data_IF_589774826322
#
_entry.id   IF_589774826322
#
_cell.length_a   1.000
_cell.length_b   1.000
_cell.length_c   1.000
_cell.angle_alpha   90.00
_cell.angle_beta   90.00
_cell.angle_gamma   90.00
#
_symmetry.space_group_name_H-M   'P 1'
#
loop_
_entity.id
_entity.type
_entity.pdbx_description
1 polymer ?
#
# COMPACT_ATOMS: atom_id res chain seq x y z
N UNK A 1 32.18 3.71 3.30
CA UNK A 1 31.17 3.01 4.32
C UNK A 1 30.97 1.55 3.51
N UNK A 2 31.03 1.15 2.33
CA UNK A 2 31.64 -0.09 2.04
C UNK A 2 32.67 -0.17 2.23
N UNK A 3 34.12 0.61 2.47
CA UNK A 3 35.49 0.51 3.01
C UNK A 3 35.61 -0.19 4.42
N UNK A 4 34.50 0.54 5.02
CA UNK A 4 34.18 -0.38 6.58
C UNK A 4 33.58 -1.59 6.88
N UNK A 5 32.67 -1.77 5.55
CA UNK A 5 32.18 -2.97 6.05
C UNK A 5 33.08 -4.43 5.45
N UNK A 6 34.26 -4.24 4.57
CA UNK A 6 35.41 -4.72 3.90
C UNK A 6 36.16 -5.49 5.24
N UNK A 7 36.13 -4.35 5.96
CA UNK A 7 37.02 -4.97 7.27
C UNK A 7 36.30 -5.89 8.84
N UNK A 8 35.09 -5.85 8.42
CA UNK A 8 33.93 -7.02 8.54
C UNK A 8 34.20 -8.37 7.80
N UNK A 9 33.73 -9.68 8.39
CA UNK A 9 33.78 -10.68 7.59
C UNK A 9 31.97 -10.79 7.16
N UNK A 10 31.57 -9.59 7.05
CA UNK A 10 29.92 -9.05 6.94
C UNK A 10 29.50 -9.37 5.37
N UNK A 11 30.79 -8.87 4.41
CA UNK A 11 30.17 -8.95 3.18
C UNK A 11 30.27 -10.07 2.27
N UNK A 12 29.37 -10.53 1.18
CA UNK A 12 29.51 -11.69 0.57
C UNK A 12 30.58 -11.78 -0.62
N UNK A 13 31.94 -12.45 -0.33
CA UNK A 13 33.07 -12.73 -1.38
C UNK A 13 32.40 -12.65 -2.93
N UNK A 14 31.42 -13.86 -3.14
CA UNK A 14 30.37 -13.60 -3.90
C UNK A 14 29.55 -13.04 -5.00
N UNK A 15 29.23 -11.85 -4.20
CA UNK A 15 28.82 -10.55 -4.66
C UNK A 15 26.97 -10.62 -4.40
N UNK A 16 26.96 -11.45 -3.99
CA UNK A 16 24.88 -11.90 -3.83
C UNK A 16 25.00 -12.27 -2.15
N UNK A 17 23.38 -12.24 -1.66
CA UNK A 17 22.96 -12.20 -0.64
C UNK A 17 21.48 -13.31 -0.86
N UNK A 18 22.38 -14.65 0.23
CA UNK A 18 21.34 -15.84 0.02
C UNK A 18 21.01 -16.14 1.16
N UNK A 19 19.88 -15.35 1.72
CA UNK A 19 19.55 -15.64 3.28
C UNK A 19 18.65 -17.18 3.69
N UNK A 20 19.42 -17.53 4.66
CA UNK A 20 19.48 -18.51 5.02
C UNK A 20 19.91 -20.22 4.06
N UNK A 21 20.40 -19.82 2.74
CA UNK A 21 20.92 -20.68 2.12
C UNK A 21 22.28 -21.33 2.61
N UNK A 22 22.48 -22.49 1.90
CA UNK A 22 23.18 -23.18 2.06
C UNK A 22 24.59 -22.89 1.48
N UNK A 23 24.76 -21.79 1.08
CA UNK A 23 25.58 -21.30 0.20
C UNK A 23 25.59 -19.45 0.32
N UNK A 24 25.06 -19.38 1.79
CA UNK A 24 24.90 -18.14 2.25
C UNK A 24 26.21 -17.72 2.57
N UNK A 25 27.31 -16.53 2.20
CA UNK A 25 28.19 -16.18 2.48
C UNK A 25 28.78 -14.62 2.84
N UNK A 26 27.77 -14.03 2.99
CA UNK A 26 27.52 -12.52 3.41
C UNK A 26 26.36 -12.07 3.16
N UNK A 27 26.43 -10.77 3.01
CA UNK A 27 25.63 -9.25 2.44
C UNK A 27 26.39 -8.62 1.55
N UNK A 28 25.22 -8.37 0.90
CA UNK A 28 25.54 -7.01 -0.17
C UNK A 28 24.63 -5.53 0.04
N UNK A 29 25.26 -4.38 0.44
CA UNK A 29 24.59 -3.29 0.60
C UNK A 29 23.95 -2.53 -0.72
N UNK A 30 22.73 -2.29 -0.30
CA UNK A 30 21.63 -1.98 -1.04
C UNK A 30 21.28 -0.02 -0.15
N UNK A 31 20.49 0.67 -1.37
CA UNK A 31 19.95 1.43 -1.07
C UNK A 31 18.25 1.64 -0.89
N UNK A 32 17.59 2.27 -0.71
CA UNK A 32 16.01 2.73 -0.49
C UNK A 32 15.62 4.00 0.56
N UNK A 33 14.93 4.49 0.21
CA UNK A 33 13.84 5.17 1.16
C UNK A 33 12.37 4.83 0.83
N UNK A 34 11.92 4.75 1.97
CA UNK A 34 10.51 4.11 2.39
C UNK A 34 9.44 4.88 2.97
N UNK A 35 8.31 5.70 2.63
CA UNK A 35 7.66 6.44 3.39
C UNK A 35 6.66 5.76 3.54
N UNK A 36 6.38 5.37 4.85
CA UNK A 36 4.58 4.95 5.42
C UNK A 36 4.03 6.75 6.12
N UNK A 37 2.79 6.97 5.99
CA UNK A 37 1.87 7.72 7.20
C UNK A 37 1.76 6.41 7.70
N UNK A 38 1.17 6.48 9.04
CA UNK A 38 0.63 5.93 10.15
C UNK A 38 -0.61 6.23 10.65
N UNK A 39 -1.95 5.87 11.00
CA UNK A 39 -3.10 5.87 11.50
C UNK A 39 -3.36 5.25 12.37
N UNK A 40 -4.21 5.27 13.49
CA UNK A 40 -4.98 4.64 14.61
C UNK A 40 -5.81 4.28 13.68
N UNK A 41 -6.53 2.78 13.53
CA UNK A 41 -7.00 1.85 12.97
C UNK A 41 -8.47 2.36 13.00
N UNK A 42 -9.27 3.00 14.34
CA UNK A 42 -10.70 3.87 14.12
C UNK A 42 -10.52 5.10 13.56
N UNK A 43 -9.58 5.91 13.50
CA UNK A 43 -9.23 6.90 12.87
C UNK A 43 -9.50 6.94 11.31
N UNK A 44 -8.87 5.60 10.78
CA UNK A 44 -8.57 4.96 9.29
C UNK A 44 -10.29 4.88 8.81
N UNK A 45 -10.82 3.92 9.76
CA UNK A 45 -11.86 3.35 9.63
C UNK A 45 -13.26 4.54 9.54
N UNK A 46 -13.01 5.54 10.35
CA UNK A 46 -14.22 6.65 10.47
C UNK A 46 -13.90 7.61 9.22
N UNK A 47 -12.87 7.99 8.68
CA UNK A 47 -12.40 9.03 7.72
C UNK A 47 -12.24 7.65 5.88
N UNK A 48 -13.00 7.30 6.15
CA UNK A 48 -12.96 6.11 5.16
C UNK A 48 -12.07 5.76 4.47
N UNK A 49 -10.47 5.77 4.92
CA UNK A 49 -9.33 5.69 3.91
C UNK A 49 -8.81 4.28 3.55
N UNK A 50 -8.08 3.93 2.87
CA UNK A 50 -7.90 2.88 2.44
C UNK A 50 -7.03 2.18 3.12
N UNK A 51 -6.92 0.89 3.54
CA UNK A 51 -6.28 0.75 4.89
C UNK A 51 -5.71 -0.74 4.07
N UNK A 52 -4.11 -0.42 4.45
CA UNK A 52 -3.96 -1.86 3.13
C UNK A 52 -2.90 -2.42 4.36
N UNK A 53 -2.84 -2.31 5.30
CA UNK A 53 -2.60 -3.40 6.24
C UNK A 53 -2.83 -2.83 7.98
N UNK A 54 -2.74 -3.52 8.77
CA UNK A 54 -2.69 -3.29 10.44
C UNK A 54 -1.59 -3.46 11.15
N UNK A 55 -0.77 -2.77 11.57
CA UNK A 55 0.56 -2.85 12.98
C UNK A 55 -0.39 -2.85 13.98
N UNK A 56 0.29 -4.27 14.65
CA UNK A 56 -0.90 -4.48 16.15
C UNK A 56 0.42 -4.32 17.38
N UNK A 57 1.36 -5.12 16.77
CA UNK A 57 2.57 -4.54 18.07
C UNK A 57 3.84 -4.41 17.52
N UNK A 58 4.76 -4.03 18.27
CA UNK A 58 6.19 -3.80 18.10
C UNK A 58 6.73 -4.48 19.40
N UNK A 59 7.46 -5.34 19.60
CA UNK A 59 8.60 -5.57 20.22
C UNK A 59 9.84 -5.28 20.32
N UNK A 60 10.49 -4.87 21.56
CA UNK A 60 11.99 -4.54 21.39
C UNK A 60 12.93 -5.52 22.40
N UNK A 61 13.93 -5.34 22.19
CA UNK A 61 15.03 -5.94 22.92
C UNK A 61 16.71 -5.58 22.72
N UNK A 62 17.75 -6.08 23.40
CA UNK A 62 18.78 -6.12 22.77
C UNK A 62 19.70 -7.55 23.61
N UNK A 63 20.82 -7.38 22.79
CA UNK A 63 21.52 -8.71 22.95
C UNK A 63 22.94 -8.88 24.09
N UNK A 64 22.38 -7.54 24.84
CA UNK A 64 23.05 -7.34 25.91
C UNK A 64 25.01 -7.84 25.65
N UNK A 65 25.06 -8.07 27.27
CA UNK A 65 26.35 -8.74 27.30
C UNK A 65 26.33 -10.20 25.70
N UNK A 66 26.64 -9.96 24.72
CA UNK A 66 27.39 -11.04 23.87
C UNK A 66 28.60 -11.01 23.50
N UNK A 67 29.12 -12.40 23.15
CA UNK A 67 30.09 -12.31 22.74
C UNK A 67 31.23 -11.48 22.05
N UNK A 68 30.43 -10.40 21.26
CA UNK A 68 30.97 -9.32 20.70
C UNK A 68 29.97 -8.45 20.59
N UNK A 69 30.65 -6.49 20.51
CA UNK A 69 29.72 -5.73 20.31
C UNK A 69 28.66 -6.02 19.19
N UNK A 70 29.07 -6.80 18.14
CA UNK A 70 28.55 -7.35 16.77
C UNK A 70 27.87 -8.77 16.67
N UNK A 71 28.38 -9.52 17.75
CA UNK A 71 28.05 -10.57 17.40
C UNK A 71 26.24 -11.16 17.72
N UNK A 72 25.43 -11.32 16.97
CA UNK A 72 23.94 -11.12 16.70
C UNK A 72 23.62 -12.41 18.45
N UNK A 73 22.81 -12.00 18.83
CA UNK A 73 22.45 -13.27 20.12
C UNK A 73 20.76 -13.53 19.95
N UNK A 74 20.78 -15.11 19.87
CA UNK A 74 19.17 -15.94 19.79
C UNK A 74 18.39 -15.23 21.01
N UNK A 75 19.17 -15.26 21.89
CA UNK A 75 18.17 -15.26 23.02
C UNK A 75 17.45 -13.55 23.11
N UNK A 76 18.44 -12.88 22.64
CA UNK A 76 18.06 -11.08 22.51
C UNK A 76 16.53 -11.26 21.52
N UNK A 77 16.78 -12.13 20.15
CA UNK A 77 15.80 -11.92 19.09
C UNK A 77 14.66 -12.15 19.55
N UNK A 78 14.59 -13.58 20.12
CA UNK A 78 13.65 -14.33 20.81
C UNK A 78 12.65 -13.86 21.57
N UNK A 79 13.46 -12.85 22.86
CA UNK A 79 12.84 -12.04 23.39
C UNK A 79 12.03 -10.52 22.79
N UNK A 80 12.49 -10.62 21.59
CA UNK A 80 11.78 -9.12 20.69
C UNK A 80 10.72 -9.70 20.12
N UNK A 81 10.92 -10.84 19.81
CA UNK A 81 9.69 -11.60 19.24
C UNK A 81 8.65 -11.97 20.29
N UNK A 82 8.92 -12.32 21.62
CA UNK A 82 7.87 -12.63 22.56
C UNK A 82 7.72 -11.54 22.89
N UNK A 83 8.04 -10.44 23.39
CA UNK A 83 7.56 -9.36 23.73
C UNK A 83 6.70 -8.45 23.04
N UNK A 84 6.82 -9.00 21.40
CA UNK A 84 5.52 -8.36 20.40
C UNK A 84 4.11 -8.96 20.39
N UNK A 85 4.21 -10.33 21.21
CA UNK A 85 3.10 -11.19 20.98
C UNK A 85 2.01 -11.12 22.27
N UNK A 86 3.12 -10.65 23.72
CA UNK A 86 2.83 -10.83 24.96
C UNK A 86 1.39 -10.02 25.14
N UNK A 87 1.19 -8.85 24.13
CA UNK A 87 -0.12 -7.67 24.50
C UNK A 87 -1.22 -8.17 23.81
N UNK A 88 -0.92 -9.78 23.02
CA UNK A 88 -1.79 -10.00 22.23
C UNK A 88 -2.89 -10.96 22.07
N UNK A 89 -4.16 -11.07 21.68
CA UNK A 89 -5.03 -12.14 21.74
C UNK A 89 -4.78 -13.33 20.96
N UNK A 90 -3.53 -13.09 19.85
CA UNK A 90 -2.92 -14.06 19.33
C UNK A 90 -1.60 -14.27 19.69
N UNK A 91 -1.02 -15.78 19.01
CA UNK A 91 0.01 -15.57 19.01
C UNK A 91 0.96 -16.21 17.88
N UNK A 92 2.29 -16.67 17.76
CA UNK A 92 3.15 -17.21 16.37
C UNK A 92 2.53 -17.94 15.61
N UNK A 93 1.59 -19.32 16.13
CA UNK A 93 0.49 -19.75 15.78
C UNK A 93 0.21 -19.53 14.65
N UNK A 94 -0.78 -18.29 15.14
CA UNK A 94 -1.45 -17.65 14.07
C UNK A 94 -0.78 -17.02 12.88
N UNK A 95 0.63 -16.87 12.75
CA UNK A 95 1.57 -16.27 12.07
C UNK A 95 1.84 -17.07 11.05
N UNK A 96 1.43 -16.43 9.71
CA UNK A 96 1.84 -17.79 8.18
C UNK A 96 2.97 -17.03 7.47
N UNK A 97 3.33 -16.05 7.52
CA UNK A 97 4.43 -15.42 7.13
C UNK A 97 5.77 -14.31 7.86
N UNK A 98 7.07 -14.08 8.03
CA UNK A 98 7.78 -14.52 8.64
C UNK A 98 8.97 -13.58 8.02
N UNK A 99 8.89 -12.15 7.51
CA UNK A 99 10.02 -11.35 6.95
C UNK A 99 10.70 -11.06 7.89
N UNK A 100 12.38 -12.18 7.66
CA UNK A 100 13.41 -11.61 8.68
C UNK A 100 13.97 -10.76 8.33
N UNK A 101 15.11 -10.54 9.17
CA UNK A 101 15.89 -9.88 9.38
C UNK A 101 17.00 -9.98 8.16
N UNK A 102 17.38 -11.18 7.83
CA UNK A 102 18.39 -12.34 6.95
C UNK A 102 18.94 -11.92 6.26
N UNK A 103 20.24 -11.96 6.51
CA UNK A 103 21.35 -10.67 5.95
C UNK A 103 22.06 -11.82 4.92
N UNK A 104 22.20 -13.26 4.79
CA UNK A 104 22.56 -13.71 4.16
C UNK A 104 24.73 -14.48 4.93
N UNK A 105 24.17 -13.75 6.23
CA UNK A 105 25.53 -13.94 6.94
C UNK A 105 25.63 -15.35 8.03
N UNK A 106 26.22 -16.02 7.58
CA UNK A 106 26.67 -17.83 7.96
C UNK A 106 25.94 -17.37 9.86
N UNK A 107 26.59 -16.63 10.58
CA UNK A 107 26.55 -16.24 11.36
C UNK A 107 25.21 -15.66 12.14
N UNK A 108 24.54 -14.52 11.12
CA UNK A 108 23.52 -13.64 11.32
C UNK A 108 22.45 -14.71 11.53
N UNK A 109 22.43 -15.33 9.97
CA UNK A 109 21.19 -16.18 10.06
C UNK A 109 20.87 -17.36 10.93
N UNK A 110 22.28 -17.94 11.04
CA UNK A 110 21.57 -18.96 12.12
C UNK A 110 21.45 -18.26 13.21
N UNK A 111 22.04 -17.49 14.07
CA UNK A 111 21.28 -16.97 15.23
C UNK A 111 19.51 -16.39 15.09
N UNK A 112 19.24 -16.02 13.67
CA UNK A 112 18.38 -15.10 13.76
C UNK A 112 17.25 -16.62 13.55
N UNK A 113 17.41 -17.97 12.97
CA UNK A 113 16.64 -18.92 12.87
C UNK A 113 16.78 -19.85 14.24
N UNK A 114 17.79 -19.75 15.20
CA UNK A 114 17.74 -20.04 16.49
C UNK A 114 16.38 -19.50 17.61
N UNK A 115 17.01 -18.12 16.94
CA UNK A 115 16.46 -17.05 17.95
C UNK A 115 14.60 -17.09 17.57
N UNK A 116 14.42 -17.59 16.48
CA UNK A 116 12.81 -17.40 15.81
C UNK A 116 12.46 -19.24 16.31
N UNK A 117 13.12 -20.18 16.29
CA UNK A 117 12.98 -21.46 16.92
C UNK A 117 12.47 -21.23 18.45
N UNK A 118 13.52 -20.24 19.23
CA UNK A 118 13.39 -20.28 20.79
C UNK A 118 11.98 -19.98 21.07
N UNK A 119 11.53 -18.65 20.08
CA UNK A 119 10.19 -17.83 20.26
C UNK A 119 8.94 -18.86 19.63
N UNK A 120 9.14 -19.70 19.31
CA UNK A 120 7.94 -20.59 18.58
C UNK A 120 7.80 -21.21 19.87
N UNK A 121 8.90 -22.33 20.27
CA UNK A 121 9.15 -23.52 21.17
C UNK A 121 8.39 -22.58 22.64
N UNK A 122 8.34 -21.42 22.89
CA UNK A 122 7.80 -20.68 23.92
C UNK A 122 6.61 -20.14 23.92
N UNK A 123 5.94 -20.12 22.60
CA UNK A 123 4.44 -19.70 22.54
C UNK A 123 3.60 -20.89 22.79
N UNK A 124 2.69 -21.40 22.99
CA UNK A 124 1.53 -22.18 23.39
C UNK A 124 0.86 -22.35 22.03
N UNK A 125 0.82 -21.37 21.74
CA UNK A 125 -0.18 -21.40 20.05
C UNK A 125 0.48 -22.10 19.45
N UNK A 126 1.83 -22.26 19.28
CA UNK A 126 2.33 -23.40 18.29
C UNK A 126 2.03 -24.38 18.16
N UNK A 127 2.05 -24.81 19.58
CA UNK A 127 2.16 -26.46 19.89
C UNK A 127 1.06 -27.05 19.17
N UNK A 128 -0.51 -26.57 18.96
CA UNK A 128 -1.26 -27.20 18.14
C UNK A 128 -1.47 -27.27 16.68
N UNK A 129 0.24 -26.15 15.96
CA UNK A 129 -0.53 -25.80 14.58
C UNK A 129 1.08 -27.26 13.74
N UNK A 130 2.04 -28.06 14.52
CA UNK A 130 2.44 -28.22 14.13
C UNK A 130 3.79 -28.00 13.20
N UNK A 131 4.66 -28.92 12.54
CA UNK A 131 5.33 -28.05 11.84
C UNK A 131 5.51 -27.64 10.23
N UNK A 132 6.46 -26.56 9.66
CA UNK A 132 6.41 -26.27 8.34
C UNK A 132 4.84 -25.61 7.69
N UNK A 133 4.47 -24.64 8.70
CA UNK A 133 3.20 -24.15 8.47
C UNK A 133 3.24 -22.26 8.55
N UNK A 134 4.56 -21.68 8.76
CA UNK A 134 5.33 -20.67 8.71
C UNK A 134 6.09 -20.27 7.78
N UNK A 135 5.72 -19.54 6.52
CA UNK A 135 6.75 -19.01 5.45
C UNK A 135 8.23 -18.37 6.16
N UNK A 136 9.27 -18.44 6.14
CA UNK A 136 10.35 -17.67 6.21
C UNK A 136 10.81 -16.66 4.91
N UNK A 137 10.98 -15.53 4.89
CA UNK A 137 11.62 -15.07 3.80
C UNK A 137 12.16 -13.42 4.03
N UNK A 138 13.43 -13.18 2.96
CA UNK A 138 13.64 -12.00 3.18
C UNK A 138 14.13 -11.45 1.91
N UNK A 139 13.60 -9.91 1.85
CA UNK A 139 13.35 -8.95 0.86
C UNK A 139 15.01 -8.54 0.49
N UNK A 140 16.07 -9.09 0.94
CA UNK A 140 17.25 -8.37 0.79
C UNK A 140 17.98 -9.53 -0.13
N UNK A 141 17.20 -10.56 -0.43
CA UNK A 141 18.16 -11.46 -1.53
C UNK A 141 17.33 -10.74 -3.15
N UNK A 142 16.50 -9.83 -2.95
CA UNK A 142 16.59 -8.90 -4.16
C UNK A 142 17.11 -7.78 -4.24
N UNK A 143 17.14 -7.07 -2.97
CA UNK A 143 17.56 -5.95 -3.22
C UNK A 143 18.77 -5.19 -2.70
N UNK A 144 19.15 -6.26 -2.03
CA UNK A 144 20.21 -6.23 -1.10
C UNK A 144 19.77 -5.37 0.69
N UNK A 145 21.20 -5.18 1.50
CA UNK A 145 20.41 -4.48 2.59
C UNK A 145 20.35 -2.99 2.43
N UNK A 146 19.87 -2.74 2.80
CA UNK A 146 19.12 -1.14 2.64
C UNK A 146 19.53 -0.46 3.77
N UNK A 147 20.54 -0.65 4.80
CA UNK A 147 21.11 -0.13 6.06
C UNK A 147 19.78 0.23 7.10
N UNK A 148 20.03 1.06 7.23
CA UNK A 148 18.97 1.79 8.03
C UNK A 148 17.57 1.69 7.75
N UNK A 149 17.32 1.93 6.21
CA UNK A 149 15.89 1.61 5.42
C UNK A 149 15.50 -0.12 5.69
N UNK A 150 16.25 -0.87 6.18
CA UNK A 150 16.06 -2.39 5.92
C UNK A 150 14.63 -3.03 6.50
N UNK A 151 14.54 -2.43 7.99
CA UNK A 151 13.11 -2.71 8.66
C UNK A 151 12.00 -2.06 7.60
N UNK A 152 12.05 -0.94 7.48
CA UNK A 152 11.10 -0.49 6.29
C UNK A 152 10.55 -1.02 5.01
N UNK A 153 11.84 -1.36 4.57
CA UNK A 153 11.89 -2.15 3.04
C UNK A 153 10.80 -3.50 3.45
N UNK A 154 11.36 -3.74 4.63
CA UNK A 154 11.07 -5.78 4.99
C UNK A 154 9.61 -5.17 4.83
N UNK A 155 9.21 -4.35 6.11
CA UNK A 155 7.53 -3.74 5.87
C UNK A 155 6.62 -3.46 4.76
N UNK A 156 7.45 -2.65 3.86
CA UNK A 156 6.63 -2.49 2.40
C UNK A 156 6.65 -3.75 2.00
N UNK A 157 7.35 -4.67 2.01
CA UNK A 157 7.15 -6.17 1.35
C UNK A 157 6.16 -6.62 2.04
N UNK A 158 6.06 -7.02 3.03
CA UNK A 158 4.52 -7.49 4.00
C UNK A 158 3.36 -6.70 3.79
N UNK A 159 3.42 -5.44 3.23
CA UNK A 159 2.04 -4.62 3.41
C UNK A 159 1.56 -5.17 1.85
N UNK A 160 2.14 -5.33 1.14
CA UNK A 160 2.19 -5.21 -0.85
C UNK A 160 1.91 -7.25 -0.14
N UNK A 161 2.42 -7.90 0.17
CA UNK A 161 1.73 -8.99 -0.14
C UNK A 161 0.59 -9.51 0.88
N UNK A 162 0.35 -8.75 2.06
CA UNK A 162 -1.10 -8.86 2.77
C UNK A 162 -2.34 -7.80 1.86
N UNK A 163 -1.70 -6.64 1.40
CA UNK A 163 -2.49 -6.17 0.28
C UNK A 163 -2.92 -7.06 -1.04
N UNK A 164 -2.02 -7.35 -1.56
CA UNK A 164 -2.37 -8.36 -2.66
C UNK A 164 -2.58 -9.88 -2.84
N UNK A 165 -2.62 -10.28 -1.38
CA UNK A 165 -2.59 -11.88 -0.49
C UNK A 165 -2.22 -13.03 -1.71
N UNK A 166 -0.70 -12.72 -1.46
CA UNK A 166 0.56 -13.28 -1.81
C UNK A 166 1.52 -13.03 -1.00
N UNK A 167 2.20 -14.66 -1.16
CA UNK A 167 3.40 -15.32 -0.82
C UNK A 167 4.64 -14.84 -1.34
N UNK A 168 4.84 -13.99 -1.17
CA UNK A 168 6.34 -13.60 -2.03
C UNK A 168 7.27 -14.36 -2.08
N UNK A 169 8.46 -15.00 -3.25
CA UNK A 169 9.32 -15.99 -3.00
C UNK A 169 10.33 -15.22 -2.51
N UNK A 170 11.26 -15.85 -1.56
CA UNK A 170 12.61 -15.61 -1.61
C UNK A 170 13.74 -16.16 -2.42
N UNK A 171 14.30 -14.99 -3.36
CA UNK A 171 15.22 -15.60 -4.60
C UNK A 171 16.67 -15.83 -4.01
N UNK A 172 17.41 -16.63 -4.88
CA UNK A 172 18.98 -17.17 -4.70
C UNK A 172 18.93 -18.11 -3.81
N UNK A 173 17.72 -18.92 -3.21
CA UNK A 173 18.55 -20.28 -2.61
C UNK A 173 17.83 -21.05 -3.40
N UNK A 174 18.79 -21.87 -3.33
CA UNK A 174 18.74 -23.62 -4.47
C UNK A 174 18.38 -24.38 -2.85
N UNK A 175 19.26 -24.75 -2.00
CA UNK A 175 18.73 -24.79 -0.44
C UNK A 175 19.12 -24.57 0.59
N UNK A 176 17.87 -24.60 1.46
CA UNK A 176 17.87 -23.85 2.82
C UNK A 176 19.71 -24.64 3.40
N UNK A 177 19.97 -23.50 4.53
CA UNK A 177 21.07 -24.16 5.18
C UNK A 177 20.97 -25.55 6.31
N UNK A 178 21.07 -27.02 5.52
CA UNK A 178 20.94 -28.41 6.17
C UNK A 178 21.24 -28.47 8.02
N UNK A 179 22.40 -27.28 8.38
CA UNK A 179 22.44 -27.21 9.64
C UNK A 179 21.12 -26.54 10.97
N UNK A 180 20.50 -25.74 10.06
CA UNK A 180 18.83 -25.55 10.32
C UNK A 180 18.49 -26.76 10.68
N UNK A 181 18.23 -27.70 10.28
CA UNK A 181 17.09 -28.75 10.31
C UNK A 181 15.82 -28.01 9.84
N UNK A 182 15.26 -26.80 9.05
CA UNK A 182 14.58 -25.84 9.01
C UNK A 182 13.23 -27.29 8.87
N UNK A 183 13.43 -28.07 8.29
CA UNK A 183 11.91 -29.18 8.25
C UNK A 183 11.86 -29.80 9.39
N UNK A 184 12.81 -29.24 10.15
CA UNK A 184 12.12 -30.29 11.88
C UNK A 184 11.15 -28.94 12.68
N UNK A 185 11.19 -27.61 12.04
CA UNK A 185 10.78 -26.56 12.96
C UNK A 185 9.10 -25.92 12.52
N UNK A 186 8.51 -24.93 13.15
CA UNK A 186 7.24 -24.66 12.64
C UNK A 186 7.46 -23.58 10.82
N UNK A 187 8.56 -23.36 10.70
CA UNK A 187 9.15 -22.35 9.81
C UNK A 187 9.59 -23.34 7.97
N UNK A 188 9.42 -23.25 7.23
CA UNK A 188 9.98 -23.44 5.99
C UNK A 188 10.56 -22.00 5.12
N UNK A 189 11.20 -22.38 3.84
CA UNK A 189 11.77 -21.39 3.45
C UNK A 189 10.85 -21.40 1.91
N UNK A 190 10.10 -19.67 2.12
CA UNK A 190 9.52 -19.93 1.06
C UNK A 190 10.12 -19.55 -0.26
N UNK A 191 10.61 -20.00 -1.37
CA UNK A 191 11.25 -20.20 -2.70
C UNK A 191 10.42 -20.17 -3.86
N UNK A 192 8.55 -20.57 -3.42
CA UNK A 192 7.79 -19.81 -4.73
C UNK A 192 6.95 -19.04 -4.54
N UNK A 193 6.73 -18.26 -5.47
CA UNK A 193 5.46 -17.40 -4.71
C UNK A 193 4.37 -17.84 -5.39
N UNK A 194 3.15 -18.00 -4.68
CA UNK A 194 2.27 -18.55 -4.69
C UNK A 194 0.58 -17.40 -4.12
N UNK A 195 -0.32 -18.07 -4.26
CA UNK A 195 -1.49 -16.92 -3.41
C UNK A 195 -1.29 -17.46 -2.01
N UNK A 196 -1.93 -16.16 -1.57
CA UNK A 196 -1.98 -16.12 0.00
C UNK A 196 -3.55 -16.60 0.66
N UNK A 197 -4.02 -17.98 0.72
CA UNK A 197 -4.87 -18.28 1.04
C UNK A 197 -5.24 -17.77 2.52
N UNK A 198 -6.75 -17.32 2.51
CA UNK A 198 -7.03 -16.98 3.59
C UNK A 198 -7.55 -17.91 4.33
N UNK A 199 -7.70 -18.16 5.62
CA UNK A 199 -8.33 -19.11 6.36
C UNK A 199 -10.09 -18.31 6.59
N UNK A 200 -11.00 -19.24 6.97
CA UNK A 200 -12.73 -18.10 7.05
C UNK A 200 -12.92 -17.42 8.19
N UNK A 201 -11.90 -18.00 9.35
CA UNK A 201 -11.96 -17.21 10.68
C UNK A 201 -10.98 -16.42 10.89
N UNK A 202 -10.30 -16.37 10.09
CA UNK A 202 -8.64 -15.78 10.87
C UNK A 202 -7.86 -14.65 9.52
N UNK A 203 -7.20 -14.00 9.96
CA UNK A 203 -6.99 -12.67 9.01
C UNK A 203 -5.82 -13.29 8.90
N UNK A 204 -4.74 -12.95 7.66
CA UNK A 204 -3.70 -12.82 7.44
C UNK A 204 -2.71 -12.21 8.33
N UNK A 205 -1.63 -13.06 8.98
CA UNK A 205 -1.06 -12.27 9.89
C UNK A 205 0.64 -12.49 9.32
N UNK A 206 1.31 -11.78 9.69
CA UNK A 206 2.75 -11.43 9.11
C UNK A 206 3.68 -11.06 10.02
N UNK A 207 4.93 -11.03 10.38
CA UNK A 207 5.98 -10.10 10.90
C UNK A 207 6.69 -9.88 10.25
N UNK A 208 7.86 -9.25 10.50
CA UNK A 208 8.85 -8.37 10.51
C UNK A 208 9.84 -8.49 11.36
N UNK A 209 11.10 -8.88 11.43
CA UNK A 209 12.16 -8.92 12.35
C UNK A 209 13.49 -7.57 11.50
N UNK A 210 13.95 -7.09 12.63
CA UNK A 210 15.38 -5.94 12.09
C UNK A 210 16.13 -6.03 13.04
N UNK A 211 17.23 -6.65 12.76
CA UNK A 211 18.24 -6.80 14.28
C UNK A 211 19.40 -5.75 13.89
N UNK A 212 19.28 -4.95 14.62
CA UNK A 212 20.59 -3.68 14.50
C UNK A 212 21.92 -4.45 14.89
N UNK A 213 22.94 -3.90 14.11
CA UNK A 213 24.53 -4.32 13.97
C UNK A 213 25.21 -4.51 15.61
N UNK A 214 24.58 -3.45 16.09
CA UNK A 214 24.96 -3.18 17.47
C UNK A 214 23.95 -3.91 18.63
N UNK A 215 23.27 -4.50 18.34
CA UNK A 215 21.83 -5.37 18.99
C UNK A 215 21.26 -5.13 19.70
N UNK A 216 20.53 -4.31 19.00
CA UNK A 216 19.00 -3.80 19.13
C UNK A 216 18.05 -4.03 18.54
N UNK A 217 17.24 -5.10 18.74
CA UNK A 217 16.72 -5.70 18.05
C UNK A 217 14.81 -5.25 18.62
N UNK A 218 14.20 -5.44 17.10
CA UNK A 218 13.09 -5.17 16.96
C UNK A 218 12.20 -6.26 15.79
N UNK A 219 10.68 -6.56 16.56
CA UNK A 219 9.78 -7.24 15.46
C UNK A 219 8.66 -6.68 15.81
N UNK A 220 7.63 -6.68 14.45
CA UNK A 220 7.04 -6.11 14.52
C UNK A 220 5.55 -7.06 13.74
N UNK A 221 4.45 -7.36 14.44
CA UNK A 221 3.13 -7.88 14.18
C UNK A 221 2.66 -7.40 13.13
N UNK A 222 1.65 -7.75 12.24
CA UNK A 222 1.26 -7.08 11.20
C UNK A 222 -0.01 -7.81 10.49
N UNK A 223 -1.17 -7.58 10.39
CA UNK A 223 -2.47 -8.14 10.04
C UNK A 223 -3.07 -7.71 8.86
N UNK A 224 -3.81 -8.66 8.14
CA UNK A 224 -4.55 -7.96 7.12
C UNK A 224 -5.95 -7.27 7.74
N UNK A 225 -6.10 -6.11 6.92
CA UNK A 225 -7.13 -5.28 6.98
C UNK A 225 -8.65 -6.49 6.55
N UNK A 226 -9.18 -6.71 7.68
CA UNK A 226 -10.57 -7.32 6.86
C UNK A 226 -11.64 -6.37 7.05
N UNK A 227 -12.09 -5.60 5.74
CA UNK A 227 -13.54 -4.15 5.99
C UNK A 227 -14.77 -5.27 5.68
N UNK A 228 -15.42 -5.19 6.84
CA UNK A 228 -17.03 -5.77 7.22
C UNK A 228 -17.66 -5.65 5.79
N UNK A 229 -17.37 -4.60 4.80
CA UNK A 229 -18.34 -3.61 4.26
C UNK A 229 -17.33 -3.82 2.72
N UNK A 230 -16.80 -4.73 2.55
CA UNK A 230 -15.31 -5.20 1.61
C UNK A 230 -16.27 -6.43 0.76
N UNK A 231 -17.69 -5.95 -0.04
CA UNK A 231 -18.04 -6.85 -0.90
C UNK A 231 -16.80 -7.55 -1.63
N UNK A 232 -16.61 -8.42 -1.75
CA UNK A 232 -15.87 -8.93 -3.10
C UNK A 232 -16.92 -8.47 -4.61
N UNK A 233 -15.73 -7.58 -5.28
CA UNK A 233 -16.24 -7.40 -6.92
C UNK A 233 -17.11 -8.88 -7.03
N UNK A 234 -18.96 -8.44 -7.38
CA UNK A 234 -19.27 -9.34 -7.97
C UNK A 234 -18.53 -9.13 -9.16
N UNK A 235 -18.74 -10.51 -9.35
CA UNK A 235 -18.11 -10.76 -11.13
C UNK A 235 -19.51 -10.73 -11.77
N UNK A 236 -20.56 -10.75 -11.10
CA UNK A 236 -21.68 -10.33 -11.93
C UNK A 236 -22.74 -9.79 -11.49
N UNK A 237 -22.04 -8.10 -11.42
CA UNK A 237 -23.59 -7.18 -11.03
C UNK A 237 -23.73 -6.91 -12.68
N UNK A 238 -24.92 -7.38 -13.41
CA UNK A 238 -25.67 -6.92 -14.67
C UNK A 238 -25.88 -5.63 -14.31
N UNK A 239 -25.55 -5.35 -16.18
CA UNK A 239 -25.55 -4.12 -16.94
C UNK A 239 -26.73 -3.04 -16.56
N UNK A 240 -26.72 -2.82 -15.14
CA UNK A 240 -27.34 -1.42 -14.93
C UNK A 240 -26.62 -0.25 -15.15
N UNK A 241 -26.84 0.30 -16.49
CA UNK A 241 -25.90 1.26 -17.24
C UNK A 241 -25.68 2.44 -16.24
N UNK A 242 -25.36 2.55 -15.21
CA UNK A 242 -25.00 3.05 -14.19
C UNK A 242 -24.00 4.63 -14.99
N UNK A 243 -25.03 5.47 -15.39
CA UNK A 243 -24.14 7.04 -15.42
C UNK A 243 -23.68 7.30 -15.11
N UNK A 244 -21.83 7.67 -14.98
CA UNK A 244 -21.24 8.47 -14.47
C UNK A 244 -21.03 9.72 -14.87
N UNK A 245 -20.70 10.44 -13.69
CA UNK A 245 -20.43 12.12 -13.97
C UNK A 245 -19.29 12.30 -14.12
N UNK A 246 -18.48 12.49 -14.54
CA UNK A 246 -16.91 13.46 -14.31
C UNK A 246 -16.92 14.76 -14.72
N UNK A 247 -16.47 15.36 -13.79
CA UNK A 247 -16.66 16.94 -13.91
C UNK A 247 -15.09 17.33 -14.04
N UNK A 248 -14.70 18.57 -14.53
CA UNK A 248 -13.40 19.27 -14.55
C UNK A 248 -13.40 20.82 -13.77
N UNK A 249 -12.79 21.34 -13.38
CA UNK A 249 -12.85 22.51 -13.22
C UNK A 249 -11.28 23.70 -13.75
N UNK A 250 -11.47 24.69 -14.19
CA UNK A 250 -10.17 25.63 -15.08
C UNK A 250 -10.79 26.92 -14.46
N UNK A 251 -9.75 27.60 -14.61
CA UNK A 251 -9.49 28.97 -14.38
C UNK A 251 -9.48 29.80 -15.58
N UNK A 252 -9.22 28.87 -16.60
CA UNK A 252 -9.24 29.51 -17.77
C UNK A 252 -10.01 28.04 -19.06
N UNK A 253 -10.11 28.51 -20.46
CA UNK A 253 -10.38 27.98 -21.49
C UNK A 253 -9.09 26.96 -21.30
N UNK A 254 -8.10 27.14 -21.86
CA UNK A 254 -6.60 26.71 -22.08
C UNK A 254 -6.36 25.80 -20.89
N UNK A 255 -6.34 26.15 -19.74
CA UNK A 255 -6.36 25.15 -18.38
C UNK A 255 -7.20 24.06 -17.91
N UNK A 256 -8.54 24.33 -18.51
CA UNK A 256 -9.34 23.07 -19.08
C UNK A 256 -8.82 22.08 -20.18
N UNK A 257 -8.16 22.81 -21.61
CA UNK A 257 -7.57 21.63 -22.18
C UNK A 257 -6.56 20.47 -21.79
N UNK A 258 -5.68 21.23 -20.54
CA UNK A 258 -4.59 20.49 -20.19
C UNK A 258 -5.11 19.10 -19.11
N UNK A 259 -6.28 19.61 -18.50
CA UNK A 259 -7.15 18.70 -17.62
C UNK A 259 -7.13 18.03 -18.59
N UNK A 260 -8.00 17.82 -19.43
CA UNK A 260 -8.59 17.30 -20.88
C UNK A 260 -7.65 16.02 -21.04
N UNK A 261 -6.09 17.06 -21.54
CA UNK A 261 -5.44 15.86 -22.54
C UNK A 261 -4.77 15.03 -21.05
N UNK A 262 -5.03 15.81 -19.55
CA UNK A 262 -4.26 14.41 -18.24
C UNK A 262 -5.56 13.26 -18.16
N UNK A 263 -6.86 13.59 -18.71
CA UNK A 263 -8.09 12.63 -18.24
C UNK A 263 -7.62 11.50 -19.41
N UNK A 264 -7.39 12.09 -20.44
CA UNK A 264 -7.47 11.07 -21.53
C UNK A 264 -6.01 9.88 -21.11
N UNK A 265 -4.74 10.79 -20.96
CA UNK A 265 -3.94 9.50 -20.64
C UNK A 265 -4.38 8.69 -19.49
N UNK A 266 -4.72 9.23 -18.17
CA UNK A 266 -5.39 8.22 -17.15
C UNK A 266 -6.28 7.61 -17.83
N UNK A 267 -7.32 7.48 -18.94
CA UNK A 267 -8.13 6.85 -19.04
C UNK A 267 -7.04 5.39 -19.99
N UNK A 268 -6.10 5.73 -20.53
CA UNK A 268 -5.24 4.77 -21.37
C UNK A 268 -4.63 3.59 -19.92
N UNK A 269 -4.71 4.11 -19.25
CA UNK A 269 -4.02 3.33 -17.92
C UNK A 269 -4.89 2.07 -17.64
N UNK A 270 -4.60 1.20 -17.68
CA UNK A 270 -5.64 -0.52 -17.93
C UNK A 270 -5.42 -0.83 -16.25
N UNK A 271 -5.77 -0.04 -15.17
CA UNK A 271 -6.51 -0.29 -13.77
C UNK A 271 -7.24 0.92 -13.67
N UNK A 272 -7.23 1.69 -14.45
CA UNK A 272 -8.55 2.63 -13.19
C UNK A 272 -10.33 2.17 -13.31
N UNK A 273 -10.96 2.07 -12.56
CA UNK A 273 -12.53 2.28 -12.36
C UNK A 273 -12.91 3.46 -12.57
N UNK A 274 -14.41 3.40 -13.83
CA UNK A 274 -14.95 4.75 -14.13
C UNK A 274 -15.46 5.38 -12.46
N UNK A 275 -16.05 4.35 -11.78
CA UNK A 275 -16.31 5.29 -10.28
C UNK A 275 -15.69 5.58 -9.53
N UNK A 276 -14.37 5.35 -9.64
CA UNK A 276 -12.94 6.02 -9.15
C UNK A 276 -12.77 7.23 -9.74
N UNK A 277 -12.66 7.58 -11.24
CA UNK A 277 -12.41 8.58 -11.80
C UNK A 277 -13.30 9.29 -11.60
N UNK A 278 -14.65 9.15 -11.32
CA UNK A 278 -16.07 9.97 -11.07
C UNK A 278 -15.65 10.49 -9.97
N UNK A 279 -15.47 9.85 -9.20
CA UNK A 279 -15.18 10.08 -7.03
C UNK A 279 -14.17 11.13 -7.08
N UNK A 280 -12.87 10.64 -7.86
CA UNK A 280 -11.74 12.01 -7.39
C UNK A 280 -12.16 13.11 -8.55
N UNK A 281 -12.45 13.14 -9.75
CA UNK A 281 -13.13 14.35 -10.68
C UNK A 281 -14.01 15.38 -9.59
N UNK A 282 -14.99 14.55 -8.98
CA UNK A 282 -15.72 15.42 -8.14
C UNK A 282 -15.18 16.35 -6.77
N UNK A 283 -14.48 15.62 -6.21
CA UNK A 283 -13.28 16.16 -5.39
C UNK A 283 -12.45 17.21 -5.67
N UNK A 284 -12.30 17.36 -7.21
CA UNK A 284 -10.84 18.36 -7.77
C UNK A 284 -11.61 19.81 -8.26
N UNK A 285 -13.02 19.73 -8.22
CA UNK A 285 -13.83 20.69 -8.79
C UNK A 285 -13.92 22.06 -7.84
N UNK A 286 -13.43 23.22 -8.14
CA UNK A 286 -13.08 24.54 -7.25
C UNK A 286 -15.04 24.84 -7.90
N UNK A 287 -15.85 25.41 -6.95
CA UNK A 287 -16.96 25.48 -7.28
C UNK A 287 -16.80 27.10 -8.19
N UNK A 288 -15.77 27.94 -7.83
CA UNK A 288 -15.33 29.34 -8.36
C UNK A 288 -14.48 29.64 -9.83
N UNK A 289 -14.05 28.67 -10.13
CA UNK A 289 -13.89 28.32 -11.26
C UNK A 289 -15.11 28.87 -12.80
N UNK A 290 -13.92 29.29 -13.34
CA UNK A 290 -14.64 30.02 -14.29
C UNK A 290 -15.50 29.50 -15.22
N UNK A 291 -14.39 28.10 -15.73
CA UNK A 291 -14.42 27.28 -16.65
C UNK A 291 -14.72 25.78 -15.99
N UNK A 292 -16.00 24.88 -16.12
CA UNK A 292 -16.72 23.98 -15.81
C UNK A 292 -16.95 23.24 -16.44
N UNK A 293 -16.64 22.02 -16.43
CA UNK A 293 -16.87 20.68 -17.63
C UNK A 293 -18.04 19.42 -16.65
N UNK A 294 -18.94 18.95 -17.53
CA UNK A 294 -19.56 17.88 -16.83
C UNK A 294 -19.89 16.54 -18.11
N UNK A 295 -19.14 15.37 -17.99
CA UNK A 295 -19.21 14.32 -18.69
C UNK A 295 -19.97 13.27 -18.26
N UNK A 296 -20.93 13.41 -18.83
CA UNK A 296 -22.19 12.27 -18.45
C UNK A 296 -21.87 10.07 -19.33
N UNK A 297 -20.83 9.57 -18.67
CA UNK A 297 -20.62 8.47 -19.40
C UNK A 297 -21.05 6.90 -18.86
N UNK A 298 -21.65 6.21 -19.67
CA UNK A 298 -21.53 4.66 -19.56
C UNK A 298 -20.98 3.82 -19.26
N UNK A 299 -19.34 4.74 -20.06
CA UNK A 299 -18.62 3.50 -20.06
C UNK A 299 -17.04 4.09 -20.52
N UNK A 300 -15.86 3.77 -20.23
CA UNK A 300 -14.40 4.63 -20.70
C UNK A 300 -14.60 4.97 -22.10
N UNK A 301 -14.98 3.94 -23.27
CA UNK A 301 -15.03 4.14 -24.41
C UNK A 301 -15.96 5.49 -24.96
N UNK A 302 -17.13 5.53 -24.20
CA UNK A 302 -18.06 6.66 -24.36
C UNK A 302 -17.07 7.81 -23.25
N UNK A 303 -16.81 8.00 -22.35
CA UNK A 303 -15.96 8.79 -22.18
C UNK A 303 -14.80 9.41 -23.02
N UNK A 304 -14.12 8.62 -23.32
CA UNK A 304 -12.80 8.95 -24.44
C UNK A 304 -13.64 9.74 -25.67
N UNK A 305 -14.60 9.11 -26.39
CA UNK A 305 -15.28 10.04 -27.64
C UNK A 305 -15.73 11.36 -27.69
N UNK A 306 -16.47 11.51 -26.05
CA UNK A 306 -16.83 12.81 -25.68
C UNK A 306 -15.17 13.73 -25.97
N UNK A 307 -14.18 13.45 -24.55
CA UNK A 307 -13.01 14.03 -24.98
C UNK A 307 -12.50 14.46 -26.13
N UNK A 308 -12.62 13.69 -26.69
CA UNK A 308 -12.43 13.80 -28.50
C UNK A 308 -12.89 15.05 -28.96
N UNK A 309 -14.34 14.58 -29.13
CA UNK A 309 -15.56 15.31 -29.29
C UNK A 309 -15.30 16.75 -28.28
N UNK A 310 -14.79 17.32 -27.61
CA UNK A 310 -14.59 18.41 -27.32
C UNK A 310 -12.86 18.90 -28.06
N UNK A 311 -12.08 18.05 -27.70
CA UNK A 311 -10.84 18.53 -28.65
C UNK A 311 -10.99 18.92 -29.94
N UNK A 312 -12.29 18.14 -30.91
CA UNK A 312 -12.14 18.92 -31.94
C UNK A 312 -13.13 19.99 -32.01
N UNK A 313 -13.49 20.33 -31.06
CA UNK A 313 -14.32 21.81 -30.82
C UNK A 313 -13.43 23.05 -29.81
N UNK A 314 -11.64 22.54 -29.95
CA UNK A 314 -11.04 24.03 -28.84
C UNK A 314 -11.18 24.55 -29.36
N UNK A 315 -11.01 25.31 -30.44
CA UNK A 315 -11.53 26.99 -30.75
C UNK A 315 -12.28 27.75 -30.13
N UNK A 316 -13.66 27.16 -30.40
CA UNK A 316 -15.05 27.25 -29.78
C UNK A 316 -15.06 27.53 -28.27
N UNK A 317 -14.08 26.69 -27.59
CA UNK A 317 -13.75 26.61 -26.36
C UNK A 317 -12.85 27.58 -25.86
N UNK A 318 -11.92 27.77 -26.48
CA UNK A 318 -10.64 29.07 -26.46
C UNK A 318 -11.78 30.24 -26.08
N UNK A 319 -12.61 30.59 -27.31
CA UNK A 319 -13.23 31.63 -27.21
C UNK A 319 -13.83 31.58 -26.26
N UNK A 320 -13.99 31.23 -25.25
CA UNK A 320 -15.42 31.80 -23.95
C UNK A 320 -16.83 30.87 -24.34
N UNK A 321 -16.67 30.08 -25.30
CA UNK A 321 -18.22 29.78 -25.79
C UNK A 321 -18.63 28.47 -24.27
N UNK A 322 -20.02 28.84 -24.38
CA UNK A 322 -20.13 27.42 -23.83
C UNK A 322 -21.23 26.32 -24.25
N UNK A 323 -20.85 25.12 -24.20
CA UNK A 323 -21.51 23.86 -25.12
C UNK A 323 -22.37 23.20 -24.14
N UNK A 324 -23.39 22.30 -24.44
CA UNK A 324 -24.17 21.65 -23.84
C UNK A 324 -24.89 20.84 -25.04
N UNK A 325 -24.43 19.56 -24.46
CA UNK A 325 -25.25 18.74 -25.46
C UNK A 325 -25.89 17.66 -24.53
N UNK A 326 -27.42 17.41 -24.52
CA UNK A 326 -28.27 17.11 -23.62
C UNK A 326 -27.79 15.58 -23.48
N UNK A 327 -27.84 15.21 -22.01
CA UNK A 327 -27.33 13.52 -21.83
C UNK A 327 -25.94 13.39 -21.97
N UNK A 328 -24.71 14.16 -21.81
CA UNK A 328 -23.59 14.02 -22.29
C UNK A 328 -22.36 15.13 -21.99
N UNK A 329 -22.55 16.44 -22.10
CA UNK A 329 -21.56 17.14 -22.13
C UNK A 329 -21.73 18.94 -21.73
N UNK A 330 -21.90 19.11 -20.63
CA UNK A 330 -21.97 20.64 -19.88
C UNK A 330 -20.76 21.38 -19.71
N UNK A 331 -20.19 21.68 -20.73
CA UNK A 331 -19.36 23.24 -20.60
C UNK A 331 -20.25 24.47 -20.31
N UNK A 332 -19.36 25.46 -19.32
CA UNK A 332 -19.51 26.40 -18.58
C UNK A 332 -18.76 27.31 -18.40
N UNK A 333 -19.00 28.57 -19.25
CA UNK A 333 -17.39 29.33 -19.16
C UNK A 333 -17.70 30.80 -18.64
N UNK A 334 -19.16 30.80 -17.74
CA UNK A 334 -19.31 32.06 -17.74
C UNK A 334 -19.64 31.85 -15.89
N UNK A 335 -19.67 33.26 -15.03
CA UNK A 335 -20.14 33.21 -13.88
C UNK A 335 -21.60 33.32 -13.86
N UNK A 336 -22.07 32.39 -13.64
CA UNK A 336 -23.82 32.29 -13.15
C UNK A 336 -24.31 33.16 -11.76
N UNK A 337 -24.84 34.41 -12.03
CA UNK A 337 -25.36 34.91 -10.66
C UNK A 337 -26.99 34.60 -11.03
N UNK A 338 -27.64 34.27 -10.13
CA UNK A 338 -28.79 33.79 -9.43
C UNK A 338 -28.71 32.60 -8.75
N UNK A 339 -30.47 32.35 -7.59
CA UNK A 339 -30.97 31.65 -7.47
C UNK A 339 -31.16 29.97 -7.79
N UNK A 340 -31.19 29.27 -7.10
CA UNK A 340 -32.24 28.00 -7.75
C UNK A 340 -33.81 28.14 -7.52
N UNK A 341 -34.44 28.20 -8.33
CA UNK A 341 -35.81 27.71 -8.36
C UNK A 341 -36.26 26.41 -8.30
N UNK A 342 -37.01 25.97 -7.48
CA UNK A 342 -37.37 24.35 -7.95
C UNK A 342 -38.74 24.49 -8.39
N UNK A 343 -38.98 23.93 -9.48
CA UNK A 343 -40.60 24.09 -9.94
C UNK A 343 -41.23 23.10 -10.30
N UNK A 344 -42.50 22.61 -9.39
CA UNK A 344 -42.94 21.49 -8.84
C UNK A 344 -44.21 21.19 -9.74
N UNK A 345 -44.18 20.73 -10.85
CA UNK A 345 -45.35 20.45 -12.08
C UNK A 345 -46.57 19.81 -11.54
N UNK A 346 -47.65 20.62 -12.04
CA UNK A 346 -48.80 19.95 -11.86
C UNK A 346 -49.31 18.48 -12.17
N UNK A 347 -50.93 17.91 -11.58
CA UNK A 347 -51.36 16.84 -12.44
C UNK A 347 -51.02 16.06 -13.41
N UNK A 348 -50.85 17.01 -14.35
CA UNK A 348 -51.05 17.07 -16.13
C UNK A 348 -49.76 16.32 -16.45
N UNK A 349 -48.32 16.59 -16.01
CA UNK A 349 -47.02 16.08 -16.41
C UNK A 349 -46.87 14.29 -16.12
N UNK A 350 -47.62 13.72 -15.79
CA UNK A 350 -47.58 12.04 -14.96
C UNK A 350 -47.89 11.50 -16.93
N UNK A 351 -46.23 10.53 -17.11
CA UNK A 351 -46.18 9.13 -17.95
C UNK A 351 -46.42 8.04 -16.79
N UNK A 352 -46.38 6.86 -17.78
CA UNK A 352 -46.85 5.86 -16.82
C UNK A 352 -45.01 5.16 -16.34
N UNK A 353 -44.10 5.89 -16.42
CA UNK A 353 -42.23 5.05 -16.49
C UNK A 353 -42.28 5.68 -15.35
N UNK A 354 -42.26 7.21 -14.54
CA UNK A 354 -42.03 7.91 -13.39
C UNK A 354 -41.27 7.11 -12.07
N UNK A 355 -40.11 6.95 -11.45
CA UNK A 355 -39.86 6.12 -10.37
C UNK A 355 -38.79 5.48 -10.11
N UNK A 356 -38.11 4.39 -11.37
CA UNK A 356 -37.63 3.38 -11.08
C UNK A 356 -36.57 3.00 -10.17
N UNK A 357 -35.34 4.54 -10.25
CA UNK A 357 -34.66 4.27 -9.74
C UNK A 357 -34.01 6.05 -9.37
N UNK A 358 -34.42 6.62 -8.42
CA UNK A 358 -32.99 7.43 -7.83
C UNK A 358 -33.10 7.32 -6.46
N UNK A 359 -31.42 7.14 -6.32
CA UNK A 359 -30.57 7.52 -4.94
C UNK A 359 -29.66 8.24 -5.10
N UNK A 360 -29.66 10.00 -4.61
CA UNK A 360 -28.52 10.60 -4.51
C UNK A 360 -27.99 10.65 -3.57
N UNK A 361 -26.50 10.71 -2.66
CA UNK A 361 -25.71 10.29 -1.67
C UNK A 361 -25.14 11.37 -1.79
N UNK A 362 -25.48 12.71 -0.97
CA UNK A 362 -24.28 13.51 -0.59
C UNK A 362 -23.92 13.57 0.71
N UNK A 363 -22.34 13.43 0.84
CA UNK A 363 -21.42 13.29 2.30
C UNK A 363 -20.89 14.93 2.26
N UNK A 364 -20.99 15.29 3.60
CA UNK A 364 -20.11 16.74 3.74
C UNK A 364 -19.27 16.13 4.17
N UNK A 365 -17.74 16.74 4.25
CA UNK A 365 -16.44 16.96 4.99
C UNK A 365 -16.26 17.60 5.78
N UNK A 366 -15.99 16.76 7.40
CA UNK A 366 -15.64 17.82 8.40
C UNK A 366 -14.51 17.08 9.40
N UNK A 367 -13.29 17.58 8.98
CA UNK A 367 -12.09 17.99 9.94
C UNK A 367 -11.85 16.86 11.18
N UNK A 368 -10.97 16.15 10.71
CA UNK A 368 -9.83 16.30 11.98
C UNK A 368 -8.84 14.83 12.35
N UNK A 369 -7.37 14.26 11.33
CA UNK A 369 -5.83 14.12 11.87
C UNK A 369 -6.21 12.34 12.12
N UNK A 370 -5.24 11.51 12.07
CA UNK A 370 -4.03 11.75 10.88
C UNK A 370 -4.45 9.76 10.66
N UNK A 371 -3.98 9.69 9.20
CA UNK A 371 -3.34 8.59 8.37
C UNK A 371 -2.62 9.37 6.84
N UNK A 372 -2.09 7.91 6.41
CA UNK A 372 -1.38 6.91 6.18
C UNK A 372 -1.06 6.70 4.82
N UNK A 373 -0.74 7.34 4.07
CA UNK A 373 -0.51 8.06 2.63
C UNK A 373 1.38 7.05 2.49
N UNK A 374 1.50 5.82 1.60
CA UNK A 374 2.86 5.38 1.11
C UNK A 374 3.05 6.09 -0.45
N UNK A 375 4.34 6.43 0.11
CA UNK A 375 4.97 6.75 -0.93
C UNK A 375 6.39 6.11 -1.33
N UNK A 376 6.18 4.93 -2.12
CA UNK A 376 7.55 4.40 -2.69
C UNK A 376 8.14 4.76 -3.60
N UNK A 377 8.97 5.04 -3.69
CA UNK A 377 9.82 5.46 -5.48
C UNK A 377 10.79 4.74 -5.24
N UNK A 378 10.82 3.47 -5.81
CA UNK A 378 11.74 3.02 -6.52
C UNK A 378 12.62 3.51 -7.97
N UNK A 379 13.49 3.88 -7.86
CA UNK A 379 14.38 4.52 -8.94
C UNK A 379 15.93 4.59 -9.14
N UNK A 380 16.42 3.50 -9.83
CA UNK A 380 17.92 4.39 -9.71
C UNK A 380 17.83 5.21 -11.43
N UNK A 381 18.77 6.19 -10.41
CA UNK A 381 19.20 7.67 -11.20
C UNK A 381 17.74 8.19 -11.72
N UNK A 382 17.69 9.24 -10.52
CA UNK A 382 16.71 10.34 -11.19
C UNK A 382 16.93 11.46 -10.39
N UNK A 383 17.61 13.08 -10.15
CA UNK A 383 17.29 13.37 -9.40
C UNK A 383 16.17 14.39 -9.56
N UNK A 384 15.14 14.45 -8.51
CA UNK A 384 14.43 15.22 -8.71
C UNK A 384 14.99 16.15 -7.89
N UNK A 385 14.85 17.52 -7.75
CA UNK A 385 14.68 18.59 -7.10
C UNK A 385 13.52 19.26 -6.76
N UNK A 386 13.24 19.26 -5.89
CA UNK A 386 11.99 19.64 -4.52
C UNK A 386 12.26 21.32 -4.35
N UNK A 387 11.25 22.06 -5.22
CA UNK A 387 10.72 23.27 -4.91
C UNK A 387 10.44 23.81 -3.51
N UNK A 388 10.78 24.11 -2.90
CA UNK A 388 9.95 24.68 -1.54
C UNK A 388 10.19 26.13 -1.87
N UNK A 389 9.27 26.92 -1.49
CA UNK A 389 8.78 28.18 -1.45
C UNK A 389 7.82 28.45 -0.36
N UNK A 390 8.09 29.87 0.23
CA UNK A 390 7.67 29.95 1.50
C UNK A 390 6.85 30.84 2.24
N UNK A 391 6.22 30.43 3.16
CA UNK A 391 5.55 31.95 3.85
C UNK A 391 5.09 31.04 5.40
N UNK A 392 6.14 31.80 6.28
CA UNK A 392 5.76 33.05 6.86
C UNK A 392 3.80 33.57 7.56
N UNK A 393 3.70 32.91 8.78
CA UNK A 393 2.99 34.39 9.73
C UNK A 393 3.28 33.78 10.66
N UNK A 394 4.05 34.71 12.01
CA UNK A 394 4.06 34.49 12.89
C UNK A 394 3.10 35.52 13.78
N UNK A 395 2.13 34.86 14.40
CA UNK A 395 1.45 35.85 15.62
C UNK A 395 1.44 35.24 16.77
N UNK A 396 2.51 35.89 18.03
CA UNK A 396 1.69 35.64 19.21
C UNK A 396 2.17 33.98 19.99
#
# INVERSE_FOLDING_TARGET
MYMCFTKTPALSPSGDIRPFANSADGTILGEGVVLFALRRLADAKRDGDNIFAVLNSCGSSSDGKSRSIYAPDAAGQSKAISRTYQPLDYGLGSVELIEAHGTGTKAGDAAEFEGLKLAFANDETTKSRGKQYCALGSIKSQIGHTKSTAGAVSLLKIVLALHHKVLPRTIKVEQPNERMEIEQSPLYLNSETRPWIAKPTQPRRASVSSFGFGGSNFHLSVEEYLDPHHKPPRLYSQRQQQQIVVTLSATSPTALQQQLTQLQRRLNSPSISLTTLARESHQSVEPHHRTRLSLVASSSEELRQRIEQLQHQHKAIEQGESLTIPNAVWLHQRERQGGVALLFAGQGGTISIWGAIFSVSLRRPANRGIAMVILASLARGCTILSILSPSLVSVS
#
